data_IF_455511168997
#
_entry.id   IF_455511168997
#
_cell.length_a   1.000
_cell.length_b   1.000
_cell.length_c   1.000
_cell.angle_alpha   90.00
_cell.angle_beta   90.00
_cell.angle_gamma   90.00
#
_symmetry.space_group_name_H-M   'P 1'
#
loop_
_entity.id
_entity.type
_entity.pdbx_description
1 polymer ?
#
# COMPACT_ATOMS: atom_id res chain seq x y z
N UNK A 1 46.84 39.00 -5.38
CA UNK A 1 46.31 38.79 -3.93
C UNK A 1 45.07 38.69 -4.27
N UNK A 2 44.33 36.91 -3.54
CA UNK A 2 43.57 36.84 -3.03
C UNK A 2 42.35 36.35 -3.91
N UNK A 3 41.72 35.48 -4.67
CA UNK A 3 41.28 34.15 -4.06
C UNK A 3 39.34 34.32 -4.00
N UNK A 4 38.56 33.60 -4.97
CA UNK A 4 37.78 32.62 -4.24
C UNK A 4 36.13 33.31 -3.69
N UNK A 5 35.38 32.97 -3.94
CA UNK A 5 34.78 31.45 -3.75
C UNK A 5 33.29 31.70 -4.86
N UNK A 6 33.22 30.39 -5.55
CA UNK A 6 32.44 29.97 -6.09
C UNK A 6 30.84 29.55 -4.87
N UNK A 7 29.84 29.75 -5.04
CA UNK A 7 28.40 29.59 -4.48
C UNK A 7 27.56 28.67 -5.28
N UNK A 8 27.90 27.83 -5.74
CA UNK A 8 26.70 27.18 -6.21
C UNK A 8 25.30 27.00 -5.64
N UNK A 9 24.38 27.35 -5.53
CA UNK A 9 23.08 27.05 -4.74
C UNK A 9 22.26 26.68 -6.08
N UNK A 10 22.39 25.63 -6.90
CA UNK A 10 21.05 24.95 -7.49
C UNK A 10 20.25 24.11 -6.54
N UNK A 11 19.15 25.13 -5.62
CA UNK A 11 18.18 24.32 -5.19
C UNK A 11 17.39 23.56 -6.00
N UNK A 12 17.95 22.18 -6.27
CA UNK A 12 16.95 21.56 -6.61
C UNK A 12 15.76 21.33 -5.99
N UNK A 13 14.95 22.33 -6.27
CA UNK A 13 13.32 22.47 -6.44
C UNK A 13 13.04 21.02 -7.05
N UNK A 14 12.92 19.82 -6.12
CA UNK A 14 12.42 18.63 -6.94
C UNK A 14 10.99 18.88 -6.64
N UNK A 15 10.50 19.32 -7.22
CA UNK A 15 9.22 19.50 -8.00
C UNK A 15 8.51 17.95 -7.52
N UNK A 16 8.37 17.36 -6.32
CA UNK A 16 8.00 16.18 -5.61
C UNK A 16 6.35 15.84 -5.98
N UNK A 17 6.08 15.77 -7.72
CA UNK A 17 4.82 15.17 -8.28
C UNK A 17 3.95 14.76 -7.26
N UNK A 18 3.19 15.44 -6.22
CA UNK A 18 1.92 14.46 -5.64
C UNK A 18 1.84 13.38 -6.30
N UNK A 19 2.40 12.18 -6.40
CA UNK A 19 1.34 11.02 -7.30
C UNK A 19 0.09 11.33 -6.63
N UNK A 20 -0.49 11.53 -7.30
CA UNK A 20 -2.24 11.24 -7.33
C UNK A 20 -2.60 10.10 -7.36
N UNK A 21 -2.10 9.54 -5.95
CA UNK A 21 -2.62 7.77 -6.07
C UNK A 21 -4.19 7.68 -5.85
N UNK A 22 -5.15 7.69 -6.89
CA UNK A 22 -6.11 7.19 -6.65
C UNK A 22 -6.50 5.24 -6.47
N UNK A 23 -6.81 4.97 -5.29
CA UNK A 23 -6.72 3.66 -4.59
C UNK A 23 -7.70 3.32 -5.99
N UNK A 24 -7.00 1.95 -5.81
CA UNK A 24 -8.32 1.03 -6.24
C UNK A 24 -9.36 1.13 -5.30
N UNK A 25 -10.79 1.74 -6.23
CA UNK A 25 -11.68 1.13 -5.36
C UNK A 25 -12.00 -0.04 -4.85
N UNK A 26 -12.29 0.02 -3.42
CA UNK A 26 -12.53 -1.43 -2.64
C UNK A 26 -13.20 -2.34 -3.45
N UNK A 27 -12.81 -3.45 -4.23
CA UNK A 27 -13.67 -4.69 -4.63
C UNK A 27 -13.89 -6.01 -3.13
N UNK A 28 -15.19 -5.13 -2.37
CA UNK A 28 -15.37 -6.29 -0.99
C UNK A 28 -15.51 -7.57 -1.50
N UNK A 29 -16.05 -8.62 -2.48
CA UNK A 29 -16.82 -9.46 -3.43
C UNK A 29 -14.91 -10.36 -3.60
N UNK A 30 -14.18 -9.38 -3.69
CA UNK A 30 -13.37 -10.65 -4.36
C UNK A 30 -11.89 -9.68 -4.31
N UNK A 31 -10.61 -9.88 -2.75
CA UNK A 31 -9.72 -9.69 -2.29
C UNK A 31 -8.30 -9.64 -3.17
N UNK A 32 -8.77 -11.16 -3.61
CA UNK A 32 -7.30 -11.25 -4.66
C UNK A 32 -7.60 -10.69 -5.85
N UNK A 33 -8.68 -9.87 -6.53
CA UNK A 33 -8.73 -9.31 -7.71
C UNK A 33 -7.99 -7.99 -7.35
N UNK A 34 -8.71 -7.28 -6.21
CA UNK A 34 -8.24 -5.92 -5.20
C UNK A 34 -6.93 -6.27 -5.22
N UNK A 35 -6.04 -7.10 -4.40
CA UNK A 35 -4.82 -6.78 -4.70
C UNK A 35 -4.27 -7.59 -5.72
N UNK A 36 -4.85 -7.87 -6.85
CA UNK A 36 -3.87 -8.03 -8.07
C UNK A 36 -4.06 -6.89 -8.87
N UNK A 37 -4.68 -5.68 -8.63
CA UNK A 37 -4.78 -4.54 -8.95
C UNK A 37 -3.99 -3.33 -8.61
N UNK A 38 -3.84 -3.83 -7.05
CA UNK A 38 -2.79 -3.27 -6.21
C UNK A 38 -1.27 -2.93 -6.70
N UNK A 39 -1.18 -4.06 -6.85
CA UNK A 39 0.06 -4.64 -7.48
C UNK A 39 0.91 -4.10 -8.65
N UNK A 40 -0.16 -4.40 -9.61
CA UNK A 40 -0.43 -3.59 -10.95
C UNK A 40 0.12 -2.20 -10.82
N UNK A 41 -0.75 -1.10 -9.47
CA UNK A 41 -0.25 0.00 -9.80
C UNK A 41 0.74 0.31 -9.12
N UNK A 42 0.89 -0.31 -8.25
CA UNK A 42 2.72 -0.32 -7.49
C UNK A 42 3.79 -0.34 -8.50
N UNK A 43 3.84 -1.42 -9.51
CA UNK A 43 4.55 -1.65 -10.88
C UNK A 43 4.37 -0.61 -11.49
N UNK A 44 3.72 -0.30 -12.01
CA UNK A 44 3.23 1.20 -13.00
C UNK A 44 3.93 2.39 -12.64
N UNK A 45 4.12 2.42 -11.34
CA UNK A 45 4.68 3.50 -10.40
C UNK A 45 6.01 3.58 -9.68
N UNK A 46 6.53 2.48 -10.21
CA UNK A 46 7.96 1.45 -9.77
C UNK A 46 7.95 1.96 -7.91
N UNK A 47 7.17 1.98 -7.14
CA UNK A 47 6.43 1.47 -5.79
C UNK A 47 7.50 0.11 -5.53
N UNK A 48 8.54 0.50 -4.69
CA UNK A 48 8.98 -1.52 -5.00
C UNK A 48 9.24 -1.12 -2.97
N UNK A 49 9.20 0.00 -2.61
CA UNK A 49 9.57 0.08 -0.70
C UNK A 49 7.98 -0.77 -0.31
N UNK A 50 8.19 -1.87 0.34
CA UNK A 50 7.92 -2.44 1.36
C UNK A 50 6.78 -1.35 2.46
N UNK A 51 7.31 -0.78 3.13
CA UNK A 51 6.81 0.56 3.20
C UNK A 51 5.23 1.33 2.96
N UNK A 52 6.32 1.92 1.58
CA UNK A 52 5.29 2.58 0.54
C UNK A 52 4.17 1.73 0.52
N UNK A 53 4.24 0.42 -0.22
CA UNK A 53 3.43 -0.50 -0.51
C UNK A 53 2.20 -0.66 0.44
N UNK A 54 2.46 -1.28 2.03
CA UNK A 54 1.85 -1.10 3.25
C UNK A 54 0.98 0.51 3.46
N UNK A 55 1.67 1.62 3.10
CA UNK A 55 1.11 2.97 3.85
C UNK A 55 0.01 2.80 2.33
N UNK A 56 0.26 2.76 1.21
CA UNK A 56 -1.14 2.96 0.41
C UNK A 56 -2.55 1.42 0.55
N UNK A 57 -1.34 0.31 0.82
CA UNK A 57 -2.47 -0.69 0.69
C UNK A 57 -3.22 -0.25 2.16
N UNK A 58 -3.21 0.41 3.48
CA UNK A 58 -4.01 0.81 4.10
C UNK A 58 -4.66 1.48 4.13
N UNK A 59 -4.18 2.37 3.09
CA UNK A 59 -5.26 3.77 2.74
C UNK A 59 -6.30 3.19 2.22
N UNK A 60 -6.07 2.12 1.23
CA UNK A 60 -7.07 1.68 0.51
C UNK A 60 -8.12 0.71 0.91
N UNK A 61 -8.18 0.24 2.30
CA UNK A 61 -8.90 -0.38 3.07
C UNK A 61 -10.30 0.61 3.99
N UNK A 62 -11.13 0.30 3.36
CA UNK A 62 -11.97 0.39 4.65
C UNK A 62 -12.13 0.42 6.16
N UNK A 63 -12.82 1.24 7.25
CA UNK A 63 -12.53 0.98 8.56
C UNK A 63 -12.98 0.03 8.77
N UNK A 64 -13.78 -1.16 8.25
CA UNK A 64 -14.63 -2.11 8.77
C UNK A 64 -13.63 -3.28 8.87
N UNK A 65 -12.53 -3.69 7.31
CA UNK A 65 -11.59 -4.03 7.14
C UNK A 65 -10.28 -4.06 8.29
N UNK A 66 -9.97 -3.00 8.51
CA UNK A 66 -9.08 -2.28 9.79
C UNK A 66 -9.22 -3.24 10.66
N UNK A 67 -10.06 -2.98 11.31
CA UNK A 67 -10.32 -3.65 12.25
C UNK A 67 -10.37 -5.19 12.23
N UNK A 68 -10.83 -5.75 11.45
CA UNK A 68 -10.78 -7.28 11.41
C UNK A 68 -8.99 -7.64 11.24
N UNK A 69 -7.93 -7.25 10.38
CA UNK A 69 -6.59 -6.96 10.16
C UNK A 69 -5.81 -6.64 11.37
N UNK A 70 -6.58 -5.84 12.55
CA UNK A 70 -5.88 -4.72 13.74
C UNK A 70 -4.56 -5.71 14.43
N UNK A 71 -4.53 -6.64 14.27
CA UNK A 71 -3.18 -7.30 15.09
C UNK A 71 -2.05 -6.89 13.87
N UNK A 72 -2.39 -7.37 12.45
CA UNK A 72 -1.41 -7.28 11.33
C UNK A 72 -1.13 -5.70 11.29
N UNK A 73 -1.99 -4.55 11.63
CA UNK A 73 -1.64 -3.39 11.63
C UNK A 73 -0.84 -2.98 12.78
N UNK A 74 -1.21 -3.11 13.86
CA UNK A 74 -0.14 -2.50 15.20
C UNK A 74 1.10 -3.53 15.49
N UNK A 75 1.19 -4.85 14.91
CA UNK A 75 2.50 -5.52 14.66
C UNK A 75 3.08 -4.81 13.23
N UNK A 76 3.15 -4.12 13.02
CA UNK A 76 3.77 -4.13 11.03
C UNK A 76 5.46 -3.39 11.40
N UNK A 77 5.99 -3.14 12.54
CA UNK A 77 7.42 -2.94 12.70
C UNK A 77 8.48 -3.87 12.20
N UNK A 78 7.78 -4.87 11.23
CA UNK A 78 8.43 -6.24 11.35
C UNK A 78 8.93 -6.22 9.49
N UNK A 79 9.50 -6.95 8.66
CA UNK A 79 10.04 -6.96 7.50
C UNK A 79 8.97 -7.71 6.73
N UNK A 80 8.63 -6.83 5.92
CA UNK A 80 7.31 -7.25 4.56
C UNK A 80 6.09 -7.22 5.32
N UNK A 81 6.41 -6.36 5.96
CA UNK A 81 4.86 -5.45 6.29
C UNK A 81 4.00 -5.44 5.48
N UNK A 82 3.90 -5.49 3.95
CA UNK A 82 2.49 -5.77 3.09
C UNK A 82 2.24 -6.58 2.85
N UNK A 83 3.31 -8.03 2.60
CA UNK A 83 3.02 -9.01 2.58
C UNK A 83 2.18 -9.69 3.67
N UNK A 84 2.52 -9.46 5.00
CA UNK A 84 1.67 -10.00 6.33
C UNK A 84 0.44 -8.92 6.33
N UNK A 85 0.34 -7.84 5.81
CA UNK A 85 -0.94 -7.24 5.41
C UNK A 85 -2.29 -8.03 4.73
N UNK A 86 -1.32 -8.13 3.05
CA UNK A 86 -1.96 -9.00 2.36
C UNK A 86 -2.46 -10.72 2.81
N UNK A 87 -1.27 -11.30 3.63
CA UNK A 87 -2.03 -12.65 4.33
C UNK A 87 -3.20 -12.46 5.39
N UNK A 88 -3.03 -11.74 6.20
CA UNK A 88 -4.17 -10.94 7.40
C UNK A 88 -5.34 -11.06 6.36
N UNK A 89 -5.29 -10.10 5.55
CA UNK A 89 -7.09 -9.66 4.93
C UNK A 89 -7.64 -11.39 4.18
N UNK A 90 -6.52 -11.93 3.43
CA UNK A 90 -6.66 -12.98 2.84
C UNK A 90 -7.21 -14.44 3.64
N UNK A 91 -6.78 -14.23 5.34
CA UNK A 91 -7.14 -15.14 5.98
C UNK A 91 -8.28 -14.91 6.33
N UNK A 92 -8.67 -13.39 7.00
CA UNK A 92 -9.97 -12.96 7.02
C UNK A 92 -11.14 -13.28 6.13
N UNK A 93 -10.87 -12.82 4.60
CA UNK A 93 -11.52 -13.19 3.55
C UNK A 93 -11.95 -14.46 3.17
N UNK A 94 -11.21 -15.47 3.49
CA UNK A 94 -11.11 -17.18 3.22
C UNK A 94 -12.53 -17.34 3.79
N UNK A 95 -12.95 -17.41 4.76
CA UNK A 95 -13.89 -18.24 5.04
C UNK A 95 -15.27 -17.22 4.86
N UNK A 96 -15.50 -15.83 4.88
CA UNK A 96 -16.13 -15.35 4.22
C UNK A 96 -16.31 -15.59 2.48
N UNK A 97 -15.95 -16.53 1.99
CA UNK A 97 -15.48 -16.61 0.56
C UNK A 97 -16.30 -17.90 0.67
N UNK A 98 -15.88 -18.91 1.32
CA UNK A 98 -16.71 -20.62 1.39
C UNK A 98 -17.89 -20.31 1.59
N UNK A 99 -17.96 -19.80 2.75
CA UNK A 99 -19.90 -19.07 3.52
C UNK A 99 -20.43 -18.60 2.27
N UNK A 100 -19.84 -17.95 1.76
CA UNK A 100 -20.78 -17.19 0.49
C UNK A 100 -21.28 -18.17 -0.73
N UNK A 101 -19.91 -19.28 -1.17
CA UNK A 101 -20.19 -20.04 -2.43
C UNK A 101 -20.92 -21.32 -1.53
N UNK A 102 -21.05 -21.67 -0.66
CA UNK A 102 -22.47 -22.54 -0.03
C UNK A 102 -23.79 -22.15 0.22
N UNK A 103 -23.80 -20.72 -0.12
CA UNK A 103 -24.90 -19.82 -0.02
C UNK A 103 -25.71 -19.92 -1.53
N UNK A 104 -24.86 -20.68 -2.84
CA UNK A 104 -24.81 -20.11 -4.23
C UNK A 104 -25.38 -21.90 -4.77
#
# INVERSE_FOLDING_TARGET
MTDNDNNSNNVIDSDVQAIHFRPVSFIPHDPDVRFAALKSQFETRCITSQRQKYAFALESLPGDHLVAVRDAILNSNVPNAYDRLNEAILRHSLPSREERLRTL
#
